data_IF_703607570531
#
_entry.id   IF_703607570531
#
_cell.length_a   1.000
_cell.length_b   1.000
_cell.length_c   1.000
_cell.angle_alpha   90.00
_cell.angle_beta   90.00
_cell.angle_gamma   90.00
#
_symmetry.space_group_name_H-M   'P 1'
#
loop_
_entity.id
_entity.type
_entity.pdbx_description
1 polymer ?
#
# COMPACT_ATOMS: atom_id res chain seq x y z
N UNK A 1 -0.78 -3.96 8.09
CA UNK A 1 -2.32 -3.36 8.25
C UNK A 1 -2.48 -2.24 8.72
N UNK A 2 -3.55 -1.71 8.81
CA UNK A 2 -4.01 -0.50 8.81
C UNK A 2 -5.40 -0.40 8.87
N UNK A 3 -6.77 0.43 10.05
CA UNK A 3 -7.87 0.64 9.18
C UNK A 3 -7.87 2.33 8.92
N UNK A 4 -9.05 2.18 7.57
CA UNK A 4 -9.51 3.31 6.95
C UNK A 4 -10.27 3.86 7.32
N UNK A 5 -10.71 5.48 7.16
CA UNK A 5 -12.55 5.42 6.59
C UNK A 5 -12.31 6.70 5.83
N UNK A 6 -13.41 6.36 4.63
CA UNK A 6 -13.77 7.50 3.51
C UNK A 6 -14.55 7.22 2.36
N UNK A 7 -14.64 7.93 1.97
CA UNK A 7 -15.91 7.70 0.73
C UNK A 7 -14.73 7.73 -0.47
N UNK A 8 -15.64 7.63 -1.88
CA UNK A 8 -14.99 7.79 -3.29
C UNK A 8 -13.87 9.39 -3.26
N UNK A 9 -12.99 9.36 -3.67
CA UNK A 9 -12.14 10.55 -3.83
C UNK A 9 -12.99 11.92 -4.30
N UNK A 10 -13.00 13.13 -3.84
CA UNK A 10 -13.62 14.07 -4.51
C UNK A 10 -12.81 15.11 -5.32
N UNK A 11 -11.61 14.99 -4.83
CA UNK A 11 -10.34 15.98 -4.91
C UNK A 11 -9.56 14.77 -6.11
N UNK A 12 -9.02 15.25 -7.46
CA UNK A 12 -8.11 14.91 -8.36
C UNK A 12 -6.81 15.84 -8.00
N UNK A 13 -5.48 15.06 -8.12
CA UNK A 13 -4.20 15.26 -8.49
C UNK A 13 -4.35 15.56 -9.75
N UNK A 14 -3.25 16.57 -10.62
CA UNK A 14 -3.45 16.75 -11.82
C UNK A 14 -3.21 15.70 -12.86
N UNK A 15 -4.29 14.71 -13.94
CA UNK A 15 -4.13 13.52 -14.28
C UNK A 15 -5.58 13.01 -13.61
N UNK A 16 -6.13 13.63 -13.21
CA UNK A 16 -7.35 13.12 -12.30
C UNK A 16 -7.67 11.44 -11.23
N UNK A 17 -6.33 11.08 -11.05
CA UNK A 17 -6.05 10.22 -10.23
C UNK A 17 -5.72 10.86 -8.53
N UNK A 18 -6.16 10.48 -7.67
CA UNK A 18 -5.76 10.89 -5.95
C UNK A 18 -5.09 10.01 -5.44
N UNK A 19 -3.57 9.25 -5.83
CA UNK A 19 -3.22 8.38 -5.09
C UNK A 19 -3.10 9.16 -3.63
N UNK A 20 -3.53 8.58 -2.42
CA UNK A 20 -3.95 8.96 -0.97
C UNK A 20 -2.80 7.28 -0.42
N UNK A 21 -1.65 8.07 -0.07
CA UNK A 21 -0.13 7.44 0.62
C UNK A 21 -0.86 6.82 1.99
N UNK A 22 -0.80 5.23 1.82
CA UNK A 22 -0.83 4.95 3.24
C UNK A 22 0.13 5.30 4.34
N UNK A 23 1.64 4.52 3.33
CA UNK A 23 3.07 4.56 4.02
C UNK A 23 3.66 4.68 2.49
N UNK A 24 4.69 5.64 2.77
CA UNK A 24 5.85 5.48 1.98
C UNK A 24 7.29 5.87 2.59
N UNK A 25 8.55 4.84 2.19
CA UNK A 25 9.92 4.71 2.33
C UNK A 25 10.10 5.65 1.01
N UNK A 26 10.62 6.97 1.43
CA UNK A 26 10.84 7.97 0.23
C UNK A 26 12.88 7.21 0.33
N UNK A 27 13.32 6.65 -1.25
CA UNK A 27 14.80 7.17 -0.87
C UNK A 27 15.46 8.29 -0.60
N UNK A 28 16.59 7.86 0.09
CA UNK A 28 17.87 8.93 0.24
C UNK A 28 17.98 9.45 -1.13
N UNK A 29 18.15 10.88 -1.03
CA UNK A 29 18.89 11.60 -2.40
C UNK A 29 19.90 10.88 -3.50
N UNK A 30 19.35 10.88 -4.64
CA UNK A 30 20.22 9.83 -5.32
C UNK A 30 19.12 8.95 -6.03
N UNK A 31 19.74 8.37 -7.41
CA UNK A 31 19.26 7.80 -8.48
C UNK A 31 18.95 6.13 -7.36
N UNK A 32 17.90 5.87 -6.79
CA UNK A 32 17.73 4.52 -5.84
C UNK A 32 16.57 3.88 -7.24
N UNK A 33 15.53 4.69 -7.34
CA UNK A 33 14.97 4.03 -8.36
C UNK A 33 13.68 4.93 -9.02
N UNK A 34 13.50 5.04 -9.97
CA UNK A 34 12.64 6.10 -10.52
C UNK A 34 11.71 6.56 -9.88
N UNK A 35 11.02 5.94 -9.11
CA UNK A 35 9.84 6.68 -8.32
C UNK A 35 10.23 7.50 -6.49
N UNK A 36 11.60 7.20 -6.68
CA UNK A 36 12.47 8.06 -5.40
C UNK A 36 11.82 7.17 -4.44
N UNK A 37 11.25 6.12 -4.03
CA UNK A 37 10.84 5.34 -3.07
C UNK A 37 11.50 3.88 -3.33
N UNK A 38 11.49 3.42 -1.88
CA UNK A 38 11.85 2.10 -1.77
C UNK A 38 10.66 1.12 -1.32
N UNK A 39 9.76 1.70 -0.97
CA UNK A 39 8.23 1.52 -0.90
C UNK A 39 7.46 2.24 -0.90
N UNK A 40 5.99 1.87 -1.42
CA UNK A 40 5.25 3.50 -0.92
C UNK A 40 3.87 1.68 -1.23
N UNK A 41 2.66 2.25 -0.22
CA UNK A 41 1.35 1.96 -0.18
C UNK A 41 0.55 2.89 0.03
N UNK A 42 -0.37 2.85 -1.46
CA UNK A 42 -1.14 3.99 -1.85
C UNK A 42 -2.79 3.35 -2.40
N UNK A 43 -3.63 4.17 -2.17
CA UNK A 43 -5.22 3.35 -2.72
C UNK A 43 -5.69 4.64 -3.41
N UNK A 44 -6.24 4.42 -4.58
CA UNK A 44 -7.12 5.40 -5.64
C UNK A 44 -8.78 5.20 -5.56
N UNK A 45 -9.37 5.92 -5.89
CA UNK A 45 -10.95 5.48 -6.02
C UNK A 45 -10.93 5.37 -7.70
N UNK A 46 -11.58 4.88 -8.11
CA UNK A 46 -12.17 4.71 -9.68
C UNK A 46 -13.79 4.48 -9.78
N UNK A 47 -14.73 4.76 -10.63
CA UNK A 47 -15.49 3.93 -10.83
C UNK A 47 -15.91 2.79 -10.52
N UNK A 48 -15.22 1.53 -10.31
CA UNK A 48 -15.03 0.47 -10.27
C UNK A 48 -15.00 -0.21 -8.84
N UNK A 49 -14.40 0.51 -8.01
CA UNK A 49 -13.58 1.08 -6.76
C UNK A 49 -12.83 1.12 -6.37
N UNK A 50 -11.95 0.94 -5.14
CA UNK A 50 -10.58 1.59 -4.42
C UNK A 50 -9.74 0.72 -5.17
N UNK A 51 -8.95 1.13 -5.90
CA UNK A 51 -7.64 0.16 -6.36
C UNK A 51 -6.64 0.21 -4.94
N UNK A 52 -5.95 -0.76 -5.03
CA UNK A 52 -4.90 -0.61 -3.92
C UNK A 52 -3.64 -0.88 -4.52
N UNK A 53 -2.19 -0.08 -4.29
CA UNK A 53 -0.83 -0.33 -5.26
C UNK A 53 -0.19 -0.36 -4.14
N UNK A 54 0.83 -1.40 -3.99
CA UNK A 54 1.89 -1.46 -2.94
C UNK A 54 3.07 -2.01 -4.18
N UNK A 55 3.86 -0.89 -3.78
CA UNK A 55 5.60 -1.35 -4.49
C UNK A 55 6.68 -1.44 -3.77
N UNK A 56 7.45 -2.17 -4.02
CA UNK A 56 8.51 -2.52 -3.27
C UNK A 56 9.58 -2.59 -4.32
N UNK A 57 10.72 -1.93 -3.91
CA UNK A 57 12.12 -2.22 -4.48
C UNK A 57 13.26 -2.88 -3.58
N UNK A 58 13.67 -3.47 -4.30
CA UNK A 58 14.97 -4.44 -3.84
C UNK A 58 16.19 -3.95 -3.57
N UNK A 59 17.24 -4.37 -2.53
CA UNK A 59 18.42 -3.64 -2.48
C UNK A 59 18.82 -4.19 -4.07
N UNK A 60 18.88 -4.35 -5.12
CA UNK A 60 19.10 -4.78 -6.10
C UNK A 60 18.21 -3.50 -7.29
N UNK A 61 17.49 -2.86 -6.67
CA UNK A 61 16.83 -2.31 -7.40
C UNK A 61 16.11 -2.34 -8.59
N UNK A 62 15.63 -4.15 -7.65
CA UNK A 62 14.38 -4.61 -8.90
C UNK A 62 12.93 -4.19 -8.15
N UNK A 63 12.34 -3.54 -8.68
CA UNK A 63 10.26 -3.60 -8.29
C UNK A 63 9.83 -4.13 -8.61
N UNK A 64 8.85 -4.74 -8.05
CA UNK A 64 7.59 -4.63 -8.13
C UNK A 64 6.32 -4.01 -7.76
N UNK A 65 5.19 -4.29 -7.91
CA UNK A 65 3.80 -3.42 -8.45
C UNK A 65 2.74 -4.58 -7.72
N UNK A 66 2.34 -4.73 -6.73
CA UNK A 66 1.25 -5.42 -5.76
C UNK A 66 0.18 -4.56 -6.07
N UNK A 67 -0.37 -4.34 -7.12
CA UNK A 67 -1.99 -3.69 -7.24
C UNK A 67 -3.00 -4.79 -7.34
N UNK A 68 -4.36 -3.87 -6.82
CA UNK A 68 -5.61 -4.69 -7.17
C UNK A 68 -6.25 -3.11 -8.10
N UNK A 69 -6.45 -3.43 -9.44
CA UNK A 69 -6.56 -2.55 -10.45
C UNK A 69 -7.64 -2.66 -11.15
N UNK A 70 -7.97 -1.83 -12.09
CA UNK A 70 -8.95 -2.42 -12.47
C UNK A 70 -10.29 -2.95 -12.30
N UNK A 71 -10.46 -3.88 -13.47
CA UNK A 71 -11.24 -4.85 -12.94
C UNK A 71 -10.80 -5.73 -11.49
N UNK A 72 -10.32 -5.82 -11.17
CA UNK A 72 -9.46 -6.17 -9.60
C UNK A 72 -9.95 -5.00 -8.33
N UNK A 73 -10.03 -4.14 -8.95
CA UNK A 73 -10.25 -2.95 -7.63
C UNK A 73 -11.64 -3.64 -6.59
N UNK A 74 -11.46 -3.18 -5.39
CA UNK A 74 -12.05 -3.61 -4.25
C UNK A 74 -13.20 -2.58 -3.99
N UNK A 75 -14.28 -3.33 -4.09
CA UNK A 75 -15.61 -2.64 -4.57
C UNK A 75 -16.37 -2.34 -2.60
N UNK A 76 -16.90 -1.55 -2.52
CA UNK A 76 -17.54 -1.59 -1.04
C UNK A 76 -16.88 -1.08 -0.17
N UNK A 77 -15.53 -0.59 -0.11
CA UNK A 77 -14.63 -0.24 0.77
C UNK A 77 -14.38 1.59 0.88
N UNK A 78 -15.36 2.05 0.00
CA UNK A 78 -15.27 3.76 -0.34
C UNK A 78 -16.69 4.07 0.08
N UNK A 79 -17.17 3.78 1.09
CA UNK A 79 -18.36 4.13 1.56
C UNK A 79 -18.78 4.72 2.92
N UNK A 80 -17.49 5.67 3.35
CA UNK A 80 -17.32 6.02 4.58
C UNK A 80 -17.17 5.62 5.77
N UNK A 81 -17.28 3.92 5.55
CA UNK A 81 -17.31 3.20 7.12
C UNK A 81 -15.73 3.19 7.42
N UNK A 82 -15.56 2.02 8.34
CA UNK A 82 -13.87 2.03 9.04
C UNK A 82 -14.15 0.47 7.98
N UNK A 83 -13.21 0.25 7.38
CA UNK A 83 -12.45 -1.15 7.06
C UNK A 83 -10.74 -1.22 7.46
N UNK A 84 -10.78 -2.31 7.15
CA UNK A 84 -9.60 -3.10 7.84
C UNK A 84 -8.65 -3.35 6.64
N UNK A 85 -7.75 -3.05 6.29
CA UNK A 85 -6.67 -3.22 5.15
C UNK A 85 -5.26 -3.98 5.73
N UNK A 86 -5.19 -5.12 5.39
CA UNK A 86 -3.82 -6.31 5.80
C UNK A 86 -3.25 -6.36 4.10
N UNK A 87 -1.83 -6.26 3.76
CA UNK A 87 -1.27 -6.76 2.70
C UNK A 87 -0.19 -7.44 3.53
N UNK A 88 0.22 -8.63 2.93
CA UNK A 88 0.65 -10.06 3.73
C UNK A 88 1.68 -10.18 2.15
N UNK A 89 3.06 -10.41 2.42
CA UNK A 89 4.16 -11.05 1.68
C UNK A 89 4.89 -12.02 2.14
N UNK A 90 4.85 -12.92 1.53
CA UNK A 90 5.44 -14.32 2.37
C UNK A 90 6.21 -14.77 1.50
N UNK A 91 7.81 -14.34 2.11
CA UNK A 91 8.97 -14.80 1.11
C UNK A 91 9.18 -16.37 0.75
N UNK A 92 8.96 -17.28 1.68
CA UNK A 92 8.73 -18.94 0.89
C UNK A 92 7.94 -18.87 -0.59
N UNK A 93 6.92 -18.36 -0.83
CA UNK A 93 6.21 -18.67 -2.04
C UNK A 93 6.35 -17.41 -3.24
N UNK A 94 6.82 -15.99 -2.49
CA UNK A 94 7.19 -14.60 -3.12
C UNK A 94 5.73 -14.13 -3.34
N UNK A 95 4.63 -14.11 -2.79
CA UNK A 95 3.07 -14.38 -2.71
C UNK A 95 2.70 -13.06 -1.54
N UNK A 96 1.86 -11.91 -2.69
CA UNK A 96 1.37 -11.00 -2.13
C UNK A 96 -0.15 -11.08 -2.16
N UNK A 97 -0.79 -11.08 -0.27
CA UNK A 97 -1.84 -11.34 -0.13
C UNK A 97 -2.61 -9.69 -0.25
N UNK A 98 -4.05 -9.52 -0.08
CA UNK A 98 -4.70 -8.72 0.47
C UNK A 98 -6.10 -9.02 1.53
N UNK A 99 -6.22 -8.69 2.48
CA UNK A 99 -7.13 -9.05 2.97
C UNK A 99 -8.31 -7.60 3.38
N UNK A 100 -8.85 -7.76 3.62
CA UNK A 100 -10.36 -6.26 3.83
C UNK A 100 -11.63 -7.23 4.83
N UNK A 101 -11.07 -6.41 5.79
CA UNK A 101 -12.22 -6.78 6.76
C UNK A 101 -12.25 -8.72 7.39
N UNK A 102 -10.14 -8.24 7.51
CA UNK A 102 -10.25 -10.13 7.93
C UNK A 102 -10.22 -10.83 6.93
N UNK A 103 -11.00 -11.19 5.76
CA UNK A 103 -11.49 -11.86 4.55
C UNK A 103 -10.39 -11.77 3.44
N UNK A 104 -9.73 -12.82 3.04
CA UNK A 104 -8.48 -12.44 1.96
C UNK A 104 -9.24 -12.75 0.41
N UNK A 105 -8.62 -11.99 0.17
CA UNK A 105 -9.25 -11.28 -1.63
C UNK A 105 -8.52 -12.65 -2.70
N UNK A 106 -9.40 -13.50 -3.07
CA UNK A 106 -9.29 -14.35 -4.05
C UNK A 106 -7.78 -14.07 -5.19
N UNK A 107 -7.77 -13.08 -5.17
CA UNK A 107 -6.47 -12.40 -6.55
C UNK A 107 -5.20 -12.63 -5.33
N UNK A 108 -4.38 -13.52 -5.74
CA UNK A 108 -2.85 -13.25 -5.66
C UNK A 108 -2.19 -13.00 -6.36
N UNK A 109 -1.27 -11.89 -6.12
CA UNK A 109 -0.13 -11.22 -7.07
C UNK A 109 1.27 -11.45 -6.46
N UNK A 110 2.05 -11.99 -7.22
CA UNK A 110 3.20 -12.97 -6.72
C UNK A 110 4.42 -12.15 -7.67
N UNK A 111 6.03 -11.96 -7.05
CA UNK A 111 6.77 -11.69 -7.49
C UNK A 111 8.02 -12.80 -7.76
N UNK A 112 7.74 -13.30 -8.89
CA UNK A 112 8.11 -14.84 -9.02
C UNK A 112 9.67 -15.37 -8.76
N UNK A 113 10.07 -16.30 -7.40
CA UNK A 113 11.19 -16.22 -7.43
C UNK A 113 12.01 -15.35 -6.69
N UNK A 114 11.26 -14.19 -5.90
CA UNK A 114 12.22 -13.14 -5.10
C UNK A 114 12.70 -13.81 -3.71
N UNK A 115 12.05 -14.39 -3.54
CA UNK A 115 12.42 -14.95 -1.36
C UNK A 115 12.07 -13.60 -0.76
N UNK A 116 12.98 -13.01 -0.10
CA UNK A 116 13.19 -12.18 0.87
C UNK A 116 12.63 -10.78 0.82
N UNK A 117 11.91 -9.84 0.96
CA UNK A 117 11.73 -8.65 -0.02
C UNK A 117 12.95 -7.81 0.06
N UNK A 118 13.99 -8.34 0.85
CA UNK A 118 15.30 -8.03 0.89
C UNK A 118 15.34 -5.91 0.65
N UNK A 119 14.35 -5.40 1.38
CA UNK A 119 14.86 -3.97 1.39
C UNK A 119 15.86 -3.19 1.87
N UNK A 120 16.95 -2.41 1.79
CA UNK A 120 17.84 -1.80 2.08
C UNK A 120 17.67 -0.56 2.54
N UNK A 121 17.25 -0.89 4.16
CA UNK A 121 17.22 0.37 5.47
C UNK A 121 18.28 1.44 4.83
N UNK A 122 19.89 1.55 4.10
CA UNK A 122 20.60 2.35 4.01
C UNK A 122 20.36 3.06 3.21
N UNK A 123 19.36 2.61 2.03
CA UNK A 123 18.37 3.41 1.10
C UNK A 123 17.04 4.27 1.54
N UNK A 124 16.62 4.38 2.92
CA UNK A 124 15.42 4.79 3.28
C UNK A 124 15.69 5.92 4.13
N UNK A 125 15.56 6.97 3.56
CA UNK A 125 15.35 8.31 3.99
C UNK A 125 14.52 8.13 5.79
N UNK A 126 13.26 7.98 5.56
CA UNK A 126 12.70 8.03 6.58
C UNK A 126 10.97 7.21 6.56
N UNK A 127 10.39 7.04 7.38
CA UNK A 127 9.30 6.69 7.40
C UNK A 127 8.23 7.46 7.12
N UNK A 128 7.19 7.84 6.11
CA UNK A 128 6.41 8.83 6.29
C UNK A 128 5.05 7.68 6.01
N UNK A 129 4.14 8.28 7.17
CA UNK A 129 2.59 8.03 7.13
C UNK A 129 1.55 9.11 6.51
N UNK A 130 0.87 8.97 5.91
CA UNK A 130 -0.29 9.57 5.23
C UNK A 130 0.46 10.81 4.40
N UNK A 131 1.82 10.23 3.31
CA UNK A 131 2.36 11.23 2.53
C UNK A 131 3.32 10.34 1.77
N UNK A 132 2.98 10.57 0.20
CA UNK A 132 4.01 10.17 -0.86
C UNK A 132 5.34 10.56 -0.60
N UNK A 133 5.96 9.85 -1.30
CA UNK A 133 7.73 9.51 -1.33
C UNK A 133 8.05 11.19 -1.75
N UNK A 134 7.55 11.51 -2.82
CA UNK A 134 7.97 13.37 -3.19
C UNK A 134 7.76 14.53 -1.80
N UNK A 135 8.16 15.29 -1.80
CA UNK A 135 8.05 16.67 -1.31
C UNK A 135 7.22 17.31 -2.17
N UNK A 136 6.50 18.30 -1.44
CA UNK A 136 5.22 18.96 -1.90
C UNK A 136 5.79 19.91 -2.81
N UNK A 137 5.12 19.99 -4.29
CA UNK A 137 5.35 21.28 -4.99
C UNK A 137 5.34 20.70 -6.69
N UNK A 138 4.62 19.78 -6.85
CA UNK A 138 3.85 18.81 -8.20
C UNK A 138 2.80 18.93 -7.98
N UNK A 139 1.96 18.93 -8.70
CA UNK A 139 0.58 18.23 -8.87
C UNK A 139 0.56 16.75 -9.03
N UNK A 140 1.71 15.98 -8.35
CA UNK A 140 1.98 14.86 -8.96
C UNK A 140 1.49 13.56 -7.55
N UNK A 141 1.38 12.57 -8.31
CA UNK A 141 0.87 11.36 -7.42
C UNK A 141 1.48 10.67 -6.07
N UNK A 142 3.18 10.74 -7.04
CA UNK A 142 3.70 11.10 -6.14
C UNK A 142 4.29 11.78 -4.59
N UNK A 143 3.09 12.94 -4.80
CA UNK A 143 3.40 14.01 -4.00
C UNK A 143 1.71 14.09 -2.87
N UNK A 144 1.41 12.56 -3.29
CA UNK A 144 -0.04 12.43 -2.72
C UNK A 144 0.03 12.31 -1.41
N UNK A 145 -1.17 13.23 -0.74
CA UNK A 145 -1.76 12.90 0.62
C UNK A 145 -2.73 12.17 1.05
N UNK A 146 -2.72 11.39 2.47
CA UNK A 146 -3.78 10.86 2.76
C UNK A 146 -5.18 12.46 3.08
N UNK A 147 -6.16 11.76 2.03
CA UNK A 147 -7.25 12.70 2.81
C UNK A 147 -8.81 12.18 3.92
N UNK A 148 -8.16 10.41 4.05
CA UNK A 148 -8.76 9.67 4.62
C UNK A 148 -8.66 9.56 6.51
N UNK A 149 -9.74 8.89 7.15
CA UNK A 149 -9.49 8.76 8.55
C UNK A 149 -8.56 7.47 8.18
N UNK A 150 -7.26 7.75 9.25
CA UNK A 150 -6.25 6.07 9.46
C UNK A 150 -6.28 5.96 10.80
N UNK A 151 -5.90 4.73 11.02
CA UNK A 151 -6.09 4.37 12.68
C UNK A 151 -5.19 2.91 12.47
N UNK A 152 -4.70 2.73 13.49
CA UNK A 152 -3.78 1.54 13.55
C UNK A 152 -2.56 0.70 12.79
N UNK A 153 -2.30 1.62 12.03
CA UNK A 153 -0.95 1.13 11.16
C UNK A 153 -0.44 0.77 12.02
N UNK A 154 0.15 -0.66 11.72
CA UNK A 154 1.29 -1.42 12.02
C UNK A 154 1.84 -1.74 10.82
N UNK A 155 3.10 -2.63 10.72
CA UNK A 155 4.19 -3.37 9.73
C UNK A 155 4.90 -4.18 10.58
N UNK A 156 4.73 -5.58 10.23
CA UNK A 156 5.00 -6.75 10.76
C UNK A 156 6.77 -7.24 9.92
N UNK A 157 7.55 -7.80 10.79
CA UNK A 157 8.43 -8.31 9.98
C UNK A 157 8.42 -9.63 9.91
N UNK A 158 7.56 -10.06 9.68
CA UNK A 158 6.83 -11.58 9.25
C UNK A 158 5.56 -11.69 8.88
N UNK A 159 5.53 -13.00 7.92
CA UNK A 159 4.23 -13.21 7.15
C UNK A 159 3.00 -13.49 8.40
N UNK A 160 2.33 -13.19 8.38
CA UNK A 160 1.13 -13.54 9.76
C UNK A 160 -0.40 -14.12 8.90
N UNK A 161 -0.35 -15.26 9.49
CA UNK A 161 -1.17 -16.31 8.98
C UNK A 161 -3.33 -15.57 9.23
N UNK A 162 -3.33 -16.53 9.01
CA UNK A 162 -5.07 -16.25 8.36
C UNK A 162 -5.62 -15.97 9.59
N UNK A 163 -4.97 -16.56 10.79
CA UNK A 163 -5.84 -16.55 12.00
C UNK A 163 -5.43 -15.43 12.82
N UNK A 164 -4.13 -15.33 12.33
CA UNK A 164 -3.82 -14.06 12.99
C UNK A 164 -4.40 -12.53 12.39
N UNK A 165 -4.42 -12.31 11.19
CA UNK A 165 -5.03 -11.62 10.51
C UNK A 165 -6.67 -11.31 11.09
N UNK A 166 -7.56 -12.60 11.29
CA UNK A 166 -8.91 -12.49 11.44
C UNK A 166 -8.99 -11.49 13.34
N UNK A 167 -7.97 -12.00 13.87
CA UNK A 167 -7.83 -11.55 14.79
C UNK A 167 -7.55 -10.30 15.18
N UNK A 168 -7.11 -9.44 14.23
CA UNK A 168 -6.44 -8.14 14.19
C UNK A 168 -7.84 -7.75 13.76
N UNK A 169 -8.94 -7.90 12.75
CA UNK A 169 -10.06 -7.36 12.76
C UNK A 169 -10.94 -7.49 13.74
N UNK A 170 -11.29 -8.80 13.88
CA UNK A 170 -12.23 -9.27 15.51
C UNK A 170 -12.45 -8.35 16.65
N UNK A 171 -10.90 -7.80 16.80
CA UNK A 171 -10.61 -7.59 18.17
C UNK A 171 -9.93 -6.12 18.04
N UNK A 172 -10.49 -5.79 16.55
CA UNK A 172 -9.72 -4.15 16.49
C UNK A 172 -8.73 -3.91 17.16
N UNK A 173 -7.36 -4.62 16.53
CA UNK A 173 -6.82 -4.43 17.10
C UNK A 173 -4.97 -4.58 16.45
#
# INVERSE_FOLDING_TARGET
TFWSKGGSQTIGNEGGNSAEHIISFPAKDGYFHWSGAVMMLFIESNATGCQVKWTMVDKNHNDTWFTWEGGDAIPGVLDNQWHHFVLRYDAATSNANLFIDGVKNAITRNWAGHGDLNLDAGFIREARVGKGPKDSGSNDWQSGSLQRGLDQLRLYGAALNDAEIQKLFSDKK
#
